data_IF_348863539331
#
_entry.id   IF_348863539331
#
_cell.length_a   1.000
_cell.length_b   1.000
_cell.length_c   1.000
_cell.angle_alpha   90.00
_cell.angle_beta   90.00
_cell.angle_gamma   90.00
#
_symmetry.space_group_name_H-M   'P 1'
#
loop_
_entity.id
_entity.type
_entity.pdbx_description
1 polymer ?
#
# COMPACT_ATOMS: atom_id res chain seq x y z
N UNK A 1 -34.25 25.14 -6.74
CA UNK A 1 -34.94 24.28 -7.84
C UNK A 1 -36.48 25.10 -7.69
N UNK A 2 -37.03 24.51 -6.93
CA UNK A 2 -38.91 24.83 -6.54
C UNK A 2 -38.91 25.69 -6.27
N UNK A 3 -38.21 26.57 -5.49
CA UNK A 3 -38.71 27.73 -5.18
C UNK A 3 -38.48 29.07 -6.48
N UNK A 4 -37.88 29.11 -7.55
CA UNK A 4 -37.82 30.00 -8.45
C UNK A 4 -37.89 29.13 -9.94
N UNK A 5 -38.74 30.32 -10.89
CA UNK A 5 -38.60 29.76 -12.39
C UNK A 5 -37.53 28.77 -13.03
N UNK A 6 -38.08 28.53 -13.85
CA UNK A 6 -37.32 27.06 -14.64
C UNK A 6 -35.79 27.28 -15.39
N UNK A 7 -36.57 28.92 -16.01
CA UNK A 7 -34.81 29.32 -16.84
C UNK A 7 -34.04 30.13 -15.29
N UNK A 8 -35.14 30.99 -14.00
CA UNK A 8 -33.89 31.50 -13.08
C UNK A 8 -33.13 29.33 -12.69
N UNK A 9 -33.84 28.27 -12.50
CA UNK A 9 -33.44 27.67 -12.09
C UNK A 9 -32.47 26.95 -12.57
N UNK A 10 -32.54 27.34 -13.72
CA UNK A 10 -31.26 26.08 -15.17
C UNK A 10 -29.80 27.44 -14.36
N UNK A 11 -30.20 28.96 -14.58
CA UNK A 11 -29.13 29.91 -14.74
C UNK A 11 -28.53 29.43 -12.93
N UNK A 12 -29.01 29.07 -12.21
CA UNK A 12 -28.35 29.17 -10.69
C UNK A 12 -28.03 27.71 -11.02
N UNK A 13 -28.27 26.44 -11.47
CA UNK A 13 -27.54 25.42 -11.83
C UNK A 13 -26.24 25.70 -12.47
N UNK A 14 -26.33 26.16 -13.75
CA UNK A 14 -25.29 26.39 -14.55
C UNK A 14 -24.06 27.23 -13.44
N UNK A 15 -24.27 28.30 -12.23
CA UNK A 15 -23.49 28.66 -11.92
C UNK A 15 -23.10 28.06 -10.55
N UNK A 16 -23.74 26.90 -9.72
CA UNK A 16 -23.15 26.29 -9.10
C UNK A 16 -22.44 25.24 -9.99
N UNK A 17 -22.30 24.50 -11.05
CA UNK A 17 -21.87 23.36 -11.49
C UNK A 17 -20.63 24.34 -12.19
N UNK A 18 -20.21 25.79 -12.21
CA UNK A 18 -18.71 26.18 -12.92
C UNK A 18 -18.22 26.51 -11.57
N UNK A 19 -18.76 26.59 -10.31
CA UNK A 19 -18.15 26.62 -9.20
C UNK A 19 -17.21 25.11 -8.74
N UNK A 20 -18.41 24.18 -8.97
CA UNK A 20 -17.90 23.03 -8.25
C UNK A 20 -17.25 22.74 -9.50
N UNK A 21 -17.11 22.55 -10.99
CA UNK A 21 -16.04 22.29 -11.79
C UNK A 21 -14.79 22.72 -11.57
N UNK A 22 -14.75 24.51 -11.21
CA UNK A 22 -13.19 25.22 -11.06
C UNK A 22 -12.68 24.82 -9.63
N UNK A 23 -13.31 23.99 -8.84
CA UNK A 23 -12.81 23.77 -7.40
C UNK A 23 -12.18 22.80 -7.28
N UNK A 24 -10.90 22.89 -6.55
CA UNK A 24 -9.77 21.68 -6.15
C UNK A 24 -10.40 20.49 -6.30
N UNK A 25 -11.09 20.32 -5.44
CA UNK A 25 -11.87 19.20 -4.98
C UNK A 25 -12.21 18.58 -6.43
N UNK A 26 -12.87 19.15 -7.52
CA UNK A 26 -13.65 18.60 -8.55
C UNK A 26 -11.92 18.29 -9.75
N UNK A 27 -11.09 19.29 -9.39
CA UNK A 27 -9.41 18.82 -10.21
C UNK A 27 -8.92 17.74 -9.73
N UNK A 28 -8.87 17.58 -8.47
CA UNK A 28 -8.45 15.81 -7.41
C UNK A 28 -9.01 14.99 -7.90
N UNK A 29 -10.46 14.89 -8.04
CA UNK A 29 -11.70 13.66 -8.63
C UNK A 29 -11.19 13.14 -9.81
N UNK A 30 -11.39 14.65 -11.00
CA UNK A 30 -10.87 14.51 -12.36
C UNK A 30 -9.83 13.56 -12.18
N UNK A 31 -8.67 14.10 -12.00
CA UNK A 31 -7.29 13.33 -11.73
C UNK A 31 -7.63 12.14 -11.13
N UNK A 32 -8.36 11.69 -10.36
CA UNK A 32 -8.25 10.04 -9.69
C UNK A 32 -8.83 9.59 -11.01
N UNK A 33 -9.49 9.90 -11.13
CA UNK A 33 -10.89 9.24 -12.43
C UNK A 33 -9.93 8.72 -13.86
N UNK A 34 -8.85 9.73 -14.17
CA UNK A 34 -7.60 9.42 -15.31
C UNK A 34 -6.89 8.59 -15.00
N UNK A 35 -6.21 9.18 -13.78
CA UNK A 35 -5.08 8.15 -13.30
C UNK A 35 -5.64 6.88 -13.19
N UNK A 36 -6.71 6.18 -12.47
CA UNK A 36 -7.18 4.94 -12.44
C UNK A 36 -7.07 4.15 -14.12
N UNK A 37 -7.63 4.91 -15.09
CA UNK A 37 -7.76 4.63 -16.35
C UNK A 37 -5.86 4.29 -16.93
N UNK A 38 -4.81 5.23 -16.39
CA UNK A 38 -3.82 5.71 -16.93
C UNK A 38 -2.52 4.13 -16.94
N UNK A 39 -2.92 3.47 -14.94
CA UNK A 39 -2.02 3.23 -14.50
C UNK A 39 -2.06 1.80 -15.58
N UNK A 40 -3.04 1.02 -16.40
CA UNK A 40 -2.81 0.29 -17.14
C UNK A 40 -2.38 0.35 -18.50
N UNK A 41 -1.74 1.76 -18.87
CA UNK A 41 -0.80 1.51 -19.79
C UNK A 41 0.69 2.39 -19.63
N UNK A 42 1.75 0.59 -19.64
CA UNK A 42 2.66 0.70 -19.29
C UNK A 42 3.78 1.13 -20.38
N UNK A 43 4.35 1.85 -20.71
CA UNK A 43 5.54 1.90 -21.66
C UNK A 43 5.49 0.33 -21.72
N UNK A 44 6.02 0.21 -23.22
CA UNK A 44 6.62 -1.11 -23.70
C UNK A 44 5.64 -2.35 -23.89
N UNK A 45 4.49 -2.28 -23.30
CA UNK A 45 2.94 -3.44 -23.09
C UNK A 45 2.10 -2.30 -23.88
N UNK A 46 2.11 -3.31 -24.70
CA UNK A 46 0.43 -2.78 -25.83
C UNK A 46 -0.35 -3.88 -26.06
N UNK A 47 -1.03 -3.73 -27.31
CA UNK A 47 -2.27 -4.83 -27.25
C UNK A 47 -1.70 -5.64 -27.89
N UNK A 48 -0.42 -6.11 -28.45
CA UNK A 48 0.06 -6.79 -29.70
C UNK A 48 1.47 -7.98 -28.09
N UNK A 49 1.54 -7.44 -27.12
CA UNK A 49 1.98 -8.09 -26.25
C UNK A 49 1.25 -9.15 -25.53
N UNK A 50 1.51 -10.93 -25.66
CA UNK A 50 1.11 -11.87 -25.48
C UNK A 50 0.65 -11.40 -23.90
N UNK A 51 -0.50 -12.32 -23.68
CA UNK A 51 -1.54 -12.24 -22.36
C UNK A 51 -1.22 -13.94 -22.03
N UNK A 52 -0.76 -14.55 -21.40
CA UNK A 52 -0.31 -15.81 -21.25
C UNK A 52 -2.04 -16.56 -20.58
N UNK A 53 -2.70 -17.78 -20.52
CA UNK A 53 -3.93 -18.13 -20.86
C UNK A 53 -3.45 -18.31 -18.89
N UNK A 54 -4.63 -17.78 -17.92
CA UNK A 54 -4.09 -17.90 -16.25
C UNK A 54 -5.86 -18.51 -15.84
N UNK A 55 -6.10 -19.30 -16.06
CA UNK A 55 -7.22 -19.95 -15.41
C UNK A 55 -7.17 -20.93 -14.29
N UNK A 56 -6.24 -21.41 -13.82
CA UNK A 56 -5.82 -21.81 -12.30
C UNK A 56 -4.65 -21.00 -11.81
N UNK A 57 -4.40 -21.01 -10.18
CA UNK A 57 -3.88 -20.38 -9.96
C UNK A 57 -3.52 -21.62 -8.23
N UNK A 58 -2.40 -21.52 -7.64
CA UNK A 58 -1.76 -21.36 -6.43
C UNK A 58 -1.62 -20.84 -5.81
N UNK A 59 -2.39 -20.72 -4.48
CA UNK A 59 -1.54 -19.78 -3.45
C UNK A 59 -0.94 -20.51 -2.31
N UNK A 60 0.38 -20.23 -2.01
CA UNK A 60 1.21 -20.66 -1.18
C UNK A 60 0.60 -19.93 0.39
N UNK A 61 0.68 -20.32 1.57
CA UNK A 61 0.14 -19.93 2.83
C UNK A 61 -0.66 -19.47 3.09
N UNK A 62 -1.37 -20.50 4.16
CA UNK A 62 -2.97 -20.48 4.44
C UNK A 62 -3.28 -19.14 5.23
N UNK A 63 -2.61 -18.29 5.39
CA UNK A 63 -3.09 -17.29 6.39
C UNK A 63 -4.18 -16.26 5.99
N UNK A 64 -3.73 -14.95 6.50
CA UNK A 64 -5.03 -14.08 6.25
C UNK A 64 -5.03 -13.44 4.74
N UNK A 65 -3.55 -13.60 4.73
CA UNK A 65 -3.60 -12.81 3.44
C UNK A 65 -3.73 -13.89 1.95
N UNK A 66 -3.24 -15.02 2.44
CA UNK A 66 -3.09 -16.53 1.00
C UNK A 66 -4.92 -16.65 1.06
N UNK A 67 -5.46 -16.70 2.17
CA UNK A 67 -7.00 -17.18 2.59
C UNK A 67 -7.56 -16.13 1.54
N UNK A 68 -7.20 -14.38 2.08
CA UNK A 68 -7.73 -13.48 1.21
C UNK A 68 -7.77 -13.59 -0.77
N UNK A 69 -6.36 -13.80 -0.65
CA UNK A 69 -5.82 -13.85 -2.34
C UNK A 69 -6.75 -15.22 -2.82
N UNK A 70 -6.71 -16.27 -2.38
CA UNK A 70 -7.23 -17.79 -2.82
C UNK A 70 -9.28 -16.89 -3.09
N UNK A 71 -9.72 -16.22 -2.02
CA UNK A 71 -10.85 -16.47 -2.22
C UNK A 71 -11.06 -15.08 -3.49
N UNK A 72 -9.99 -13.77 -3.41
CA UNK A 72 -10.20 -13.37 -4.75
C UNK A 72 -10.20 -13.85 -6.13
N UNK A 73 -9.12 -14.90 -6.02
CA UNK A 73 -9.07 -16.21 -7.51
C UNK A 73 -10.54 -16.38 -7.73
N UNK A 74 -10.86 -17.51 -6.74
CA UNK A 74 -12.23 -17.97 -6.81
C UNK A 74 -13.12 -17.24 -7.05
N UNK A 75 -13.69 -15.81 -6.93
CA UNK A 75 -14.63 -15.32 -6.86
C UNK A 75 -14.39 -14.40 -8.36
N UNK A 76 -12.79 -14.51 -9.27
CA UNK A 76 -12.86 -14.52 -10.66
C UNK A 76 -13.21 -15.56 -11.05
N UNK A 77 -13.32 -16.79 -10.86
CA UNK A 77 -13.87 -17.80 -11.39
C UNK A 77 -12.48 -18.64 -12.07
N UNK A 78 -10.96 -18.80 -11.27
CA UNK A 78 -10.25 -19.59 -11.49
C UNK A 78 -10.42 -20.85 -10.58
N UNK A 79 -10.05 -21.44 -10.96
CA UNK A 79 -9.30 -22.84 -9.82
C UNK A 79 -8.06 -22.67 -9.16
N UNK A 80 -8.55 -22.87 -8.01
CA UNK A 80 -7.66 -22.64 -6.61
C UNK A 80 -7.58 -23.41 -6.28
N UNK A 81 -6.00 -23.52 -5.87
CA UNK A 81 -4.82 -25.01 -5.26
C UNK A 81 -4.53 -23.93 -4.09
N UNK A 82 -5.10 -23.89 -2.37
CA UNK A 82 -3.93 -23.24 -1.38
C UNK A 82 -3.36 -24.59 -0.84
N UNK A 83 -2.26 -24.36 -1.01
CA UNK A 83 -0.99 -24.63 0.07
C UNK A 83 -0.65 -24.28 0.95
N UNK A 84 -0.46 -25.51 2.54
CA UNK A 84 0.29 -24.76 3.49
C UNK A 84 0.65 -25.99 3.97
N UNK A 85 1.62 -25.87 4.66
CA UNK A 85 2.76 -26.87 5.50
C UNK A 85 2.48 -27.97 6.91
N UNK A 86 0.87 -27.26 7.49
CA UNK A 86 0.20 -27.80 8.06
C UNK A 86 -1.20 -28.14 8.07
N UNK A 87 -2.05 -29.35 8.36
CA UNK A 87 -3.19 -29.22 8.19
C UNK A 87 -4.17 -28.33 9.57
N UNK A 88 -3.68 -27.64 10.22
CA UNK A 88 -4.03 -26.68 11.05
C UNK A 88 -4.16 -25.42 10.20
N UNK A 89 -2.93 -25.37 9.42
CA UNK A 89 -3.12 -23.90 8.68
C UNK A 89 -3.95 -24.13 7.26
N UNK A 90 -4.11 -25.50 7.18
CA UNK A 90 -4.68 -25.63 5.63
C UNK A 90 -6.43 -25.28 6.19
N UNK A 91 -6.69 -26.08 6.93
CA UNK A 91 -8.13 -26.06 7.73
C UNK A 91 -8.70 -24.59 8.11
N UNK A 92 -7.67 -23.78 8.89
CA UNK A 92 -7.45 -22.41 9.17
C UNK A 92 -8.12 -21.46 7.53
N UNK A 93 -7.11 -21.70 6.81
CA UNK A 93 -7.18 -20.86 5.28
C UNK A 93 -9.04 -21.40 4.67
N UNK A 94 -9.48 -22.64 4.72
CA UNK A 94 -10.51 -23.02 4.27
C UNK A 94 -11.93 -22.42 4.44
N UNK A 95 -11.66 -22.48 6.29
CA UNK A 95 -12.74 -21.37 6.87
C UNK A 95 -13.14 -20.37 6.73
N UNK A 96 -11.92 -19.32 6.64
CA UNK A 96 -11.59 -17.85 5.98
C UNK A 96 -12.12 -18.34 4.82
N UNK A 97 -11.66 -18.72 3.50
CA UNK A 97 -12.68 -18.51 2.06
C UNK A 97 -13.81 -19.17 1.96
N UNK A 98 -14.14 -20.09 3.09
CA UNK A 98 -15.88 -20.40 3.31
C UNK A 98 -16.08 -18.97 3.79
N UNK A 99 -15.88 -18.66 4.94
CA UNK A 99 -16.79 -17.47 5.73
C UNK A 99 -16.72 -16.60 4.91
N UNK A 100 -15.78 -15.87 4.04
CA UNK A 100 -16.39 -15.08 3.15
C UNK A 100 -16.98 -14.98 2.36
N UNK A 101 -17.09 -16.22 1.50
CA UNK A 101 -18.39 -16.44 0.56
C UNK A 101 -19.66 -16.34 1.49
N UNK A 102 -20.14 -17.05 2.46
CA UNK A 102 -20.58 -16.93 3.28
C UNK A 102 -21.27 -15.48 3.51
N UNK A 103 -20.17 -14.69 4.25
CA UNK A 103 -20.63 -13.28 3.87
C UNK A 103 -20.81 -12.48 2.93
N UNK A 104 -20.58 -12.78 1.88
CA UNK A 104 -20.74 -12.25 0.70
C UNK A 104 -22.45 -12.52 0.35
N UNK A 105 -22.93 -13.78 0.53
CA UNK A 105 -24.13 -14.14 0.49
C UNK A 105 -25.50 -13.84 1.31
N UNK A 106 -24.34 -13.29 2.68
CA UNK A 106 -25.66 -12.90 4.13
C UNK A 106 -25.82 -11.29 4.03
N UNK A 107 -24.43 -10.45 2.81
CA UNK A 107 -24.82 -9.23 2.66
C UNK A 107 -25.63 -9.42 1.31
N UNK A 108 -25.57 -10.08 0.47
CA UNK A 108 -26.74 -10.00 -0.89
C UNK A 108 -25.71 -9.98 -1.82
N UNK A 109 -24.49 -9.54 -1.66
CA UNK A 109 -23.55 -9.79 -2.60
C UNK A 109 -23.07 -10.70 -3.87
N UNK A 110 -23.63 -11.97 -3.51
CA UNK A 110 -23.37 -13.12 -4.01
C UNK A 110 -24.62 -14.01 -3.75
N UNK A 111 -24.91 -15.02 -4.75
CA UNK A 111 -26.06 -15.98 -4.33
C UNK A 111 -25.03 -17.03 -3.84
N UNK A 112 -26.14 -18.47 -3.29
CA UNK A 112 -25.44 -19.30 -2.70
C UNK A 112 -25.11 -20.27 -3.88
N UNK A 113 -25.76 -20.22 -5.27
CA UNK A 113 -25.16 -20.61 -5.95
C UNK A 113 -24.05 -20.03 -6.73
N UNK A 114 -23.71 -18.77 -6.62
CA UNK A 114 -22.45 -18.42 -6.98
C UNK A 114 -21.54 -18.72 -5.97
N UNK A 115 -21.28 -19.12 -4.64
CA UNK A 115 -20.71 -19.33 -3.60
C UNK A 115 -20.50 -21.19 -4.00
N UNK A 116 -21.22 -21.76 -3.76
CA UNK A 116 -21.44 -23.17 -4.08
C UNK A 116 -19.95 -23.44 -5.50
N UNK A 117 -20.61 -22.69 -6.56
CA UNK A 117 -19.46 -22.87 -8.28
C UNK A 117 -18.15 -22.27 -7.55
N UNK A 118 -17.81 -21.32 -6.39
CA UNK A 118 -16.36 -20.62 -6.16
C UNK A 118 -16.13 -21.90 -5.31
N UNK A 119 -16.97 -22.22 -4.35
CA UNK A 119 -16.11 -23.38 -3.49
C UNK A 119 -15.60 -24.36 -4.03
N UNK A 120 -16.70 -25.05 -5.35
CA UNK A 120 -16.29 -26.05 -6.46
C UNK A 120 -14.60 -26.27 -6.89
N UNK A 121 -14.42 -24.75 -7.29
CA UNK A 121 -13.32 -24.72 -7.96
C UNK A 121 -12.14 -24.66 -6.52
N UNK A 122 -12.22 -24.58 -5.79
CA UNK A 122 -11.10 -24.88 -4.80
C UNK A 122 -10.57 -26.33 -3.96
N UNK A 123 -9.49 -26.21 -3.64
CA UNK A 123 -8.52 -27.34 -3.29
C UNK A 123 -7.52 -27.27 -1.95
N UNK A 124 -7.37 -27.77 -1.55
CA UNK A 124 -5.89 -27.64 -0.70
C UNK A 124 -4.99 -29.03 -0.77
N UNK A 125 -4.21 -28.47 -0.27
CA UNK A 125 -2.71 -29.49 -0.67
C UNK A 125 -2.08 -29.03 0.04
N UNK A 126 -0.94 -30.66 0.64
CA UNK A 126 0.35 -30.23 1.60
C UNK A 126 1.21 -30.36 0.79
N UNK A 127 0.75 -30.79 -0.45
CA UNK A 127 2.15 -31.85 -1.84
C UNK A 127 2.42 -30.64 -2.83
N UNK A 128 3.85 -30.37 -3.27
CA UNK A 128 3.92 -29.25 -4.06
C UNK A 128 3.72 -29.96 -5.51
N UNK A 129 3.46 -31.00 -5.68
CA UNK A 129 3.55 -31.86 -6.69
C UNK A 129 1.86 -31.69 -7.26
N UNK A 130 1.29 -31.17 -6.45
CA UNK A 130 -0.40 -31.20 -6.84
C UNK A 130 -0.05 -29.57 -8.06
N UNK A 131 0.96 -29.01 -7.61
CA UNK A 131 0.60 -27.50 -8.57
C UNK A 131 1.40 -27.72 -9.66
N UNK A 132 1.29 -29.10 -10.25
CA UNK A 132 2.42 -29.05 -11.15
C UNK A 132 1.99 -28.71 -12.46
N UNK A 133 0.22 -27.91 -12.45
CA UNK A 133 -0.45 -27.77 -13.91
C UNK A 133 -0.92 -26.51 -13.74
N UNK A 134 -0.66 -25.73 -12.56
CA UNK A 134 -1.32 -24.39 -12.52
C UNK A 134 -0.72 -23.56 -13.33
N UNK A 135 -0.89 -22.32 -13.59
CA UNK A 135 -1.07 -21.24 -14.58
C UNK A 135 -0.19 -20.11 -13.98
N UNK A 136 -0.81 -19.88 -12.90
CA UNK A 136 0.25 -18.92 -11.43
C UNK A 136 0.08 -19.42 -10.45
N UNK A 137 1.45 -18.78 -9.84
CA UNK A 137 1.48 -19.70 -8.24
C UNK A 137 1.50 -18.22 -7.18
N UNK A 138 1.09 -17.32 -6.53
CA UNK A 138 0.87 -16.71 -5.36
C UNK A 138 1.64 -16.74 -4.03
N UNK A 139 2.78 -16.72 -3.68
CA UNK A 139 3.49 -17.01 -2.89
C UNK A 139 2.81 -15.87 -1.65
N UNK A 140 2.62 -16.37 -0.37
CA UNK A 140 2.05 -15.65 0.75
C UNK A 140 2.21 -15.97 2.00
N UNK A 141 3.42 -16.64 2.02
CA UNK A 141 4.53 -17.57 3.34
C UNK A 141 4.79 -16.55 4.06
N UNK A 142 5.64 -16.58 5.41
CA UNK A 142 5.93 -15.71 6.07
C UNK A 142 7.62 -14.83 5.52
N UNK A 143 7.31 -13.55 5.88
CA UNK A 143 8.20 -12.61 5.17
C UNK A 143 9.83 -12.77 5.87
N UNK A 144 9.89 -13.95 4.85
CA UNK A 144 11.74 -14.27 5.36
C UNK A 144 12.32 -14.27 3.95
N UNK A 145 13.45 -13.82 3.47
CA UNK A 145 13.81 -14.26 2.20
C UNK A 145 14.45 -15.61 2.11
N UNK A 146 15.17 -15.96 2.89
CA UNK A 146 15.07 -17.64 2.88
C UNK A 146 14.47 -18.50 3.12
N UNK A 147 12.84 -18.20 3.86
CA UNK A 147 11.87 -19.11 3.40
C UNK A 147 11.57 -18.90 1.87
N UNK A 148 11.48 -17.34 1.41
CA UNK A 148 10.77 -17.59 -0.13
C UNK A 148 11.75 -18.31 -0.80
N UNK A 149 13.08 -17.72 -0.89
CA UNK A 149 14.02 -18.52 -1.83
C UNK A 149 13.54 -20.25 -2.01
N UNK A 150 13.94 -20.85 -0.70
CA UNK A 150 13.26 -22.22 -0.43
C UNK A 150 12.03 -22.58 -1.02
N UNK A 151 10.84 -21.92 -1.03
CA UNK A 151 9.73 -21.99 -1.99
C UNK A 151 10.09 -21.74 -3.32
N UNK A 152 10.25 -21.00 -3.94
CA UNK A 152 10.51 -20.40 -5.26
C UNK A 152 11.58 -21.64 -5.66
N UNK A 153 12.61 -21.98 -5.18
CA UNK A 153 13.37 -23.24 -5.87
C UNK A 153 12.27 -24.67 -5.70
N UNK A 154 11.98 -24.55 -4.79
CA UNK A 154 11.06 -26.07 -5.18
C UNK A 154 9.71 -25.88 -5.92
N UNK A 155 9.34 -24.78 -6.36
CA UNK A 155 8.57 -23.91 -7.24
C UNK A 155 8.78 -24.19 -8.64
N UNK A 156 10.41 -23.74 -8.94
CA UNK A 156 10.82 -23.94 -10.14
C UNK A 156 11.04 -25.35 -10.68
N UNK A 157 10.66 -26.78 -9.56
CA UNK A 157 11.25 -28.02 -9.90
C UNK A 157 10.01 -28.63 -10.54
N UNK A 158 8.77 -27.89 -10.20
CA UNK A 158 7.44 -28.92 -9.92
C UNK A 158 6.54 -28.06 -10.97
N UNK A 159 6.59 -26.59 -10.64
CA UNK A 159 5.13 -25.76 -11.93
C UNK A 159 6.03 -25.97 -13.23
N UNK A 160 4.84 -26.21 -14.43
CA UNK A 160 4.99 -26.18 -15.62
C UNK A 160 5.91 -25.10 -16.04
N UNK A 161 6.53 -25.10 -17.44
CA UNK A 161 7.15 -24.52 -17.92
C UNK A 161 5.73 -23.22 -18.40
N UNK A 162 6.50 -21.85 -18.68
CA UNK A 162 5.86 -20.99 -18.90
C UNK A 162 4.38 -20.28 -17.71
N UNK A 163 4.48 -20.92 -16.46
CA UNK A 163 3.80 -20.63 -15.41
C UNK A 163 4.53 -19.70 -14.89
N UNK A 164 3.31 -18.48 -14.17
CA UNK A 164 3.64 -17.38 -13.42
C UNK A 164 4.03 -17.66 -11.90
N UNK A 165 5.63 -17.42 -11.86
CA UNK A 165 5.86 -17.25 -10.38
C UNK A 165 5.96 -16.01 -9.48
N UNK A 166 4.67 -15.60 -8.86
CA UNK A 166 4.52 -14.58 -8.42
C UNK A 166 4.68 -14.56 -6.59
N UNK A 167 5.37 -13.26 -5.75
CA UNK A 167 5.60 -13.22 -4.57
C UNK A 167 4.63 -12.27 -4.03
N UNK A 168 3.52 -12.22 -2.72
CA UNK A 168 3.38 -11.20 -2.25
C UNK A 168 4.09 -10.74 -1.38
N UNK A 169 5.37 -10.07 -1.68
CA UNK A 169 6.50 -9.96 -0.19
C UNK A 169 5.33 -8.31 -0.26
N UNK A 170 6.08 -7.54 0.59
CA UNK A 170 5.59 -6.34 0.86
C UNK A 170 7.17 -5.16 0.92
N UNK A 171 7.81 -5.94 0.91
CA UNK A 171 9.40 -5.63 1.15
C UNK A 171 10.67 -5.74 0.47
N UNK A 172 10.81 -7.26 0.27
CA UNK A 172 12.05 -8.10 0.09
C UNK A 172 11.85 -8.02 -1.70
N UNK A 173 12.89 -7.88 -2.21
CA UNK A 173 13.52 -7.84 -3.53
C UNK A 173 12.90 -8.88 -4.40
N UNK A 174 12.32 -8.65 -5.18
CA UNK A 174 11.94 -9.40 -6.29
C UNK A 174 13.13 -10.18 -7.14
N UNK A 175 14.22 -9.40 -7.68
CA UNK A 175 15.31 -9.78 -8.24
C UNK A 175 15.85 -10.77 -7.38
N UNK A 176 16.00 -10.91 -6.27
CA UNK A 176 17.21 -11.64 -5.04
C UNK A 176 15.93 -13.10 -5.13
N UNK A 177 14.79 -13.41 -4.98
CA UNK A 177 13.57 -13.98 -4.96
C UNK A 177 14.11 -14.89 -6.64
N UNK A 178 13.74 -14.10 -7.40
CA UNK A 178 14.21 -14.61 -8.73
C UNK A 178 15.30 -15.30 -9.09
N UNK A 179 16.41 -14.70 -8.88
CA UNK A 179 17.68 -16.02 -8.91
C UNK A 179 18.01 -16.81 -8.33
N UNK A 180 16.85 -17.52 -7.53
CA UNK A 180 16.73 -18.03 -6.86
C UNK A 180 16.10 -19.39 -7.90
N UNK A 181 15.56 -19.04 -9.07
CA UNK A 181 14.75 -19.66 -9.97
C UNK A 181 15.65 -20.06 -10.97
N UNK A 182 15.51 -21.22 -11.95
CA UNK A 182 16.24 -20.80 -13.43
C UNK A 182 15.37 -19.97 -14.34
N UNK A 183 13.97 -19.54 -14.07
CA UNK A 183 13.21 -18.59 -14.76
C UNK A 183 13.28 -17.49 -14.12
N UNK A 184 14.11 -16.52 -14.04
CA UNK A 184 14.13 -15.19 -13.43
C UNK A 184 12.86 -14.24 -14.15
N UNK A 185 12.97 -14.40 -15.22
CA UNK A 185 12.17 -13.68 -16.30
C UNK A 185 10.53 -13.90 -16.13
N UNK A 186 9.64 -15.27 -15.41
CA UNK A 186 8.65 -16.04 -15.04
C UNK A 186 8.52 -15.67 -13.53
N UNK A 187 9.25 -14.65 -13.01
CA UNK A 187 9.03 -14.15 -11.56
C UNK A 187 8.62 -12.38 -11.62
N UNK A 188 7.78 -12.01 -10.95
CA UNK A 188 7.08 -11.05 -10.58
C UNK A 188 6.37 -10.97 -9.00
N UNK A 189 6.94 -9.47 -8.59
CA UNK A 189 6.02 -9.17 -7.51
C UNK A 189 4.13 -8.88 -7.58
N UNK A 190 3.04 -9.40 -6.40
CA UNK A 190 2.15 -9.49 -6.66
C UNK A 190 1.40 -9.10 -5.40
N UNK A 191 2.23 -7.71 -4.78
CA UNK A 191 1.87 -7.09 -3.64
C UNK A 191 0.44 -6.90 -3.36
N UNK A 192 -0.75 -7.48 -2.60
CA UNK A 192 -1.72 -7.31 -2.40
C UNK A 192 -1.56 -6.34 -0.85
N UNK A 193 -2.55 -5.60 -1.20
CA UNK A 193 -2.68 -4.94 0.45
C UNK A 193 -3.83 -5.54 1.40
N UNK A 194 -3.47 -5.84 2.67
CA UNK A 194 -4.89 -6.33 3.52
C UNK A 194 -5.92 -5.37 4.25
N UNK A 195 -7.23 -6.41 4.27
CA UNK A 195 -7.78 -7.27 3.49
C UNK A 195 -7.86 -7.62 1.70
N UNK A 196 -6.69 -8.55 1.87
CA UNK A 196 -6.56 -9.01 0.08
C UNK A 196 -8.19 -8.97 -0.91
N UNK A 197 -8.82 -9.59 -0.25
CA UNK A 197 -10.40 -9.19 -0.83
C UNK A 197 -11.55 -8.00 -0.97
N UNK A 198 -10.69 -7.10 -0.06
CA UNK A 198 -11.45 -5.82 0.04
C UNK A 198 -10.91 -4.75 -0.69
N UNK A 199 -9.44 -4.79 -0.46
CA UNK A 199 -8.45 -3.70 -0.79
C UNK A 199 -8.24 -3.71 -2.53
N UNK A 200 -8.70 -2.39 -3.24
CA UNK A 200 -8.73 -2.63 -4.64
C UNK A 200 -7.04 -2.45 -5.11
N UNK A 201 -5.90 -1.61 -4.42
CA UNK A 201 -4.58 -1.78 -5.03
C UNK A 201 -4.08 -3.11 -5.27
N UNK A 202 -2.92 -3.45 -5.89
CA UNK A 202 -2.34 -4.59 -6.48
C UNK A 202 -1.29 -3.83 -7.38
N UNK A 203 0.01 -3.77 -5.95
CA UNK A 203 1.49 -2.98 -6.60
C UNK A 203 1.92 -4.71 -7.65
N UNK A 204 1.93 -4.22 -8.91
CA UNK A 204 3.01 -5.22 -10.05
C UNK A 204 4.07 -5.07 -9.81
N UNK A 205 5.11 -5.79 -8.94
CA UNK A 205 6.42 -5.16 -9.01
C UNK A 205 7.29 -6.03 -9.49
N UNK A 206 7.83 -5.48 -11.01
CA UNK A 206 8.76 -5.84 -12.28
C UNK A 206 10.05 -5.83 -11.47
N UNK A 207 10.60 -7.01 -11.70
CA UNK A 207 12.24 -7.77 -11.50
C UNK A 207 12.79 -6.81 -12.45
N UNK A 208 14.18 -6.54 -12.64
CA UNK A 208 15.03 -6.67 -13.68
C UNK A 208 14.76 -7.37 -15.10
N UNK A 209 14.76 -8.91 -14.69
CA UNK A 209 14.66 -9.79 -15.54
C UNK A 209 12.81 -10.06 -16.02
N UNK A 210 12.10 -9.60 -15.53
CA UNK A 210 10.86 -10.11 -15.83
C UNK A 210 10.04 -9.88 -17.22
N UNK A 211 9.54 -10.46 -17.72
CA UNK A 211 9.29 -10.48 -18.99
C UNK A 211 8.33 -10.26 -19.65
N UNK A 212 7.70 -8.99 -20.31
CA UNK A 212 6.68 -8.28 -21.21
C UNK A 212 5.64 -9.12 -20.85
N UNK A 213 5.28 -9.82 -21.17
CA UNK A 213 3.75 -11.21 -21.29
C UNK A 213 3.81 -11.23 -19.74
N UNK A 214 4.76 -11.86 -18.69
CA UNK A 214 4.38 -11.16 -17.19
C UNK A 214 3.79 -10.40 -16.71
N UNK A 215 4.50 -9.30 -17.07
CA UNK A 215 3.74 -8.32 -16.68
C UNK A 215 2.41 -8.13 -17.32
N UNK A 216 1.79 -8.29 -18.74
CA UNK A 216 0.91 -7.47 -19.27
C UNK A 216 -0.20 -8.95 -18.54
N UNK A 217 -0.08 -9.90 -18.72
CA UNK A 217 -0.55 -11.05 -17.67
C UNK A 217 -1.04 -10.50 -16.53
N UNK A 218 -0.23 -9.89 -15.83
CA UNK A 218 -0.57 -9.75 -14.04
C UNK A 218 -1.69 -8.36 -14.36
N UNK A 219 -1.53 -7.57 -15.30
CA UNK A 219 -2.26 -6.72 -15.15
C UNK A 219 -3.64 -6.94 -16.05
N UNK A 220 -3.84 -7.96 -16.73
CA UNK A 220 -5.16 -9.11 -16.80
C UNK A 220 -5.80 -9.58 -15.66
N UNK A 221 -4.65 -10.55 -15.12
CA UNK A 221 -4.91 -10.90 -13.63
C UNK A 221 -5.57 -9.74 -12.67
N UNK A 222 -4.90 -8.91 -12.28
CA UNK A 222 -5.79 -7.59 -11.85
C UNK A 222 -6.77 -7.11 -11.93
N UNK A 223 -6.93 -7.00 -13.48
CA UNK A 223 -8.48 -6.53 -13.61
C UNK A 223 -9.31 -7.69 -13.60
N UNK A 224 -9.30 -9.04 -13.50
CA UNK A 224 -10.28 -10.04 -13.53
C UNK A 224 -10.27 -10.08 -12.49
N UNK A 225 -9.57 -9.87 -10.56
CA UNK A 225 -9.87 -9.76 -9.92
C UNK A 225 -10.36 -8.76 -9.43
N UNK A 226 -10.67 -7.83 -10.19
CA UNK A 226 -11.46 -6.51 -9.66
C UNK A 226 -10.70 -5.24 -8.98
N UNK A 227 -9.22 -5.64 -9.38
CA UNK A 227 -8.31 -4.98 -8.97
C UNK A 227 -7.93 -3.38 -9.74
N UNK A 228 -7.00 -2.73 -9.22
CA UNK A 228 -6.01 -1.54 -10.10
C UNK A 228 -4.76 -2.12 -9.90
N UNK A 229 -4.45 -2.75 -11.06
CA UNK A 229 -2.93 -3.14 -11.06
C UNK A 229 -2.11 -1.81 -11.07
N UNK A 230 -1.30 -1.50 -10.41
CA UNK A 230 -0.02 -0.64 -11.10
C UNK A 230 1.36 -0.98 -10.78
N UNK A 231 2.14 -0.86 -12.22
CA UNK A 231 3.13 -1.97 -12.34
C UNK A 231 4.47 -0.88 -11.86
N UNK A 232 5.75 -1.25 -10.78
CA UNK A 232 6.73 -0.53 -10.43
C UNK A 232 7.64 -1.51 -10.32
N UNK A 233 8.40 -0.47 -10.48
CA UNK A 233 9.99 -1.29 -10.06
C UNK A 233 10.27 -2.26 -8.65
N UNK A 234 11.80 -2.25 -8.63
CA UNK A 234 11.74 -3.19 -7.50
C UNK A 234 12.64 -1.96 -6.37
N UNK A 235 12.37 -1.58 -5.31
CA UNK A 235 12.73 -1.11 -4.09
C UNK A 235 12.22 -1.95 -2.65
N UNK A 236 13.02 -1.96 -2.10
CA UNK A 236 12.55 -1.48 -0.62
C UNK A 236 11.19 -1.06 -0.51
N UNK A 237 10.08 -2.00 -0.32
CA UNK A 237 8.62 -1.47 0.06
C UNK A 237 7.66 -1.17 -0.88
N UNK A 238 8.55 -0.93 -2.22
CA UNK A 238 8.05 -0.64 -3.43
C UNK A 238 7.39 1.18 -3.74
N UNK A 239 6.56 1.40 -3.87
CA UNK A 239 6.26 2.82 -3.94
C UNK A 239 5.15 3.13 -2.86
N UNK A 240 4.19 2.30 -2.25
CA UNK A 240 3.47 2.60 -1.28
C UNK A 240 3.97 2.05 0.18
N UNK A 241 4.51 1.06 0.52
CA UNK A 241 5.57 0.98 2.08
C UNK A 241 6.79 1.81 1.98
N UNK A 242 7.08 2.51 0.49
CA UNK A 242 8.58 3.05 1.06
C UNK A 242 8.39 4.52 1.75
N UNK A 243 7.25 5.05 0.93
CA UNK A 243 6.42 6.73 1.12
C UNK A 243 5.91 6.37 2.56
N UNK A 244 5.14 5.40 3.05
CA UNK A 244 4.96 4.95 4.23
C UNK A 244 5.53 5.06 4.94
N UNK A 245 6.83 4.52 5.36
CA UNK A 245 8.01 4.67 6.11
C UNK A 245 8.36 6.36 6.46
N UNK A 246 8.59 7.34 5.17
CA UNK A 246 8.91 8.69 5.32
C UNK A 246 7.32 9.21 5.76
N UNK A 247 6.36 8.85 5.67
CA UNK A 247 5.10 9.38 6.71
C UNK A 247 4.95 8.82 8.44
N UNK A 248 4.96 7.91 8.48
CA UNK A 248 5.14 7.16 9.44
C UNK A 248 6.34 7.76 10.57
N UNK A 249 7.41 7.82 9.61
CA UNK A 249 8.45 8.41 10.61
C UNK A 249 8.48 9.59 11.07
N UNK A 250 7.75 10.56 10.54
CA UNK A 250 7.47 12.12 10.82
C UNK A 250 6.44 12.19 12.06
N UNK A 251 5.50 11.05 12.10
CA UNK A 251 4.53 10.99 12.86
C UNK A 251 5.42 10.76 14.16
N UNK A 252 5.87 9.76 14.08
CA UNK A 252 6.94 9.12 15.29
C UNK A 252 7.60 10.34 16.02
N UNK A 253 8.91 11.43 15.18
CA UNK A 253 9.09 12.11 15.83
C UNK A 253 8.69 13.31 16.29
N UNK A 254 7.04 13.51 15.75
CA UNK A 254 6.43 14.71 16.04
C UNK A 254 5.89 14.24 17.93
N UNK A 255 5.63 12.60 18.03
CA UNK A 255 5.39 12.58 18.91
C UNK A 255 6.68 12.96 20.19
N UNK A 256 7.54 12.66 19.84
CA UNK A 256 8.78 12.40 20.53
C UNK A 256 8.92 14.29 21.06
N UNK A 257 8.72 15.33 19.91
CA UNK A 257 8.77 16.47 20.21
C UNK A 257 7.67 17.02 20.78
N UNK A 258 6.89 16.59 20.91
CA UNK A 258 5.81 17.16 21.96
C UNK A 258 4.28 16.95 21.51
N UNK A 259 3.87 16.75 20.39
CA UNK A 259 2.26 16.16 19.58
C UNK A 259 2.20 15.00 20.79
N UNK A 260 0.42 15.18 20.97
CA UNK A 260 -0.41 13.69 21.54
C UNK A 260 -0.44 12.55 20.46
N UNK A 261 -0.51 11.23 20.00
CA UNK A 261 -0.66 10.29 19.15
C UNK A 261 -2.59 11.00 18.37
N UNK A 262 -3.09 11.17 19.55
CA UNK A 262 -4.40 11.99 19.05
C UNK A 262 -4.45 12.71 18.04
N UNK A 263 -3.63 13.92 18.86
CA UNK A 263 -3.83 15.11 17.89
C UNK A 263 -3.19 15.11 16.59
N UNK A 264 -2.06 14.26 16.10
CA UNK A 264 -1.26 14.01 15.11
C UNK A 264 -2.67 13.46 14.20
N UNK A 265 -2.91 12.28 14.48
CA UNK A 265 -4.05 11.45 13.74
C UNK A 265 -5.15 12.36 13.90
N UNK A 266 -6.09 12.94 14.42
CA UNK A 266 -6.76 13.75 14.53
C UNK A 266 -6.85 14.96 13.17
N UNK A 267 -6.15 15.60 13.25
CA UNK A 267 -5.13 16.52 12.67
C UNK A 267 -5.19 16.03 10.65
N UNK A 268 -4.18 14.80 11.07
CA UNK A 268 -4.59 14.46 9.19
C UNK A 268 -5.71 13.85 8.86
N UNK A 269 -6.89 13.41 10.00
CA UNK A 269 -7.63 12.71 9.60
C UNK A 269 -9.00 13.87 9.07
N UNK A 270 -8.72 15.07 9.67
CA UNK A 270 -9.30 16.16 9.29
C UNK A 270 -9.03 16.92 7.89
N UNK A 271 -8.08 16.55 7.76
CA UNK A 271 -7.06 17.29 6.24
C UNK A 271 -7.78 16.39 5.50
N UNK A 272 -8.06 14.96 6.23
CA UNK A 272 -8.53 14.12 4.93
C UNK A 272 -7.96 12.94 4.90
N UNK A 273 -7.29 12.27 5.60
CA UNK A 273 -6.66 11.13 4.94
C UNK A 273 -7.95 10.14 5.76
N UNK A 274 -7.91 8.96 5.20
CA UNK A 274 -8.88 8.12 5.89
C UNK A 274 -8.56 7.77 7.36
N UNK A 275 -7.58 7.35 7.94
CA UNK A 275 -7.05 7.24 9.08
C UNK A 275 -5.84 7.99 9.23
N UNK A 276 -5.45 8.16 11.11
CA UNK A 276 -4.13 8.55 11.09
C UNK A 276 -3.45 7.44 11.25
N UNK A 277 -1.87 7.77 10.79
CA UNK A 277 -0.95 7.06 11.06
C UNK A 277 -0.60 6.13 12.62
N UNK A 278 -0.75 6.79 13.86
CA UNK A 278 -0.42 5.93 14.75
C UNK A 278 -1.79 4.69 15.05
N UNK A 279 -2.88 5.10 14.57
CA UNK A 279 -4.48 4.11 14.27
C UNK A 279 -3.67 3.18 13.15
N UNK A 280 -3.22 3.78 11.74
CA UNK A 280 -2.53 2.94 10.97
C UNK A 280 -1.82 1.75 11.51
N UNK A 281 -0.77 2.32 12.27
CA UNK A 281 0.36 1.40 13.01
C UNK A 281 -0.63 0.76 13.55
N UNK A 282 -1.12 0.86 14.21
CA UNK A 282 -2.20 -0.31 15.92
C UNK A 282 -2.99 -1.41 14.74
N UNK A 283 -3.51 -1.12 13.49
CA UNK A 283 -4.21 -1.84 12.68
C UNK A 283 -3.64 -2.75 12.16
N UNK A 284 -2.23 -2.23 11.17
CA UNK A 284 -1.19 -3.14 11.20
C UNK A 284 -0.42 -3.96 12.03
N UNK A 285 0.23 -3.49 13.05
CA UNK A 285 0.31 -4.16 14.22
C UNK A 285 2.07 -4.02 14.29
N UNK A 286 2.37 -2.97 15.73
CA UNK A 286 3.72 -2.57 15.52
C UNK A 286 4.32 -3.57 15.44
N UNK A 287 4.29 -4.53 15.65
CA UNK A 287 5.23 -5.71 15.78
C UNK A 287 5.83 -6.46 14.23
N UNK A 288 4.75 -6.15 13.47
CA UNK A 288 5.63 -5.85 11.73
C UNK A 288 6.22 -5.07 11.61
N UNK A 289 6.19 -3.55 11.53
CA UNK A 289 6.82 -2.83 11.56
C UNK A 289 8.67 -3.20 12.36
N UNK A 290 8.49 -3.32 13.83
CA UNK A 290 9.36 -3.50 14.17
C UNK A 290 10.09 -4.87 13.56
N UNK A 291 9.45 -5.96 13.43
CA UNK A 291 10.53 -7.45 13.12
C UNK A 291 11.40 -6.40 11.88
N UNK A 292 10.52 -6.05 10.86
CA UNK A 292 11.18 -5.48 9.59
C UNK A 292 12.32 -4.52 9.97
N UNK A 293 12.10 -3.57 10.64
CA UNK A 293 13.74 -2.72 11.61
C UNK A 293 14.49 -3.42 11.96
N UNK A 294 14.40 -4.49 12.50
CA UNK A 294 15.40 -5.42 13.06
C UNK A 294 16.42 -6.41 11.69
N UNK A 295 15.42 -6.34 11.00
CA UNK A 295 16.64 -7.50 10.04
C UNK A 295 16.94 -6.61 8.67
N UNK A 296 16.91 -5.37 9.45
CA UNK A 296 17.61 -3.83 7.89
C UNK A 296 18.71 -3.80 8.52
N UNK A 297 19.88 -3.58 7.62
CA UNK A 297 21.27 -3.03 8.05
C UNK A 297 21.72 -1.69 7.36
N UNK A 298 20.16 -0.78 6.77
CA UNK A 298 20.06 0.14 6.28
C UNK A 298 19.51 1.27 6.71
N UNK A 299 19.30 1.25 7.97
CA UNK A 299 18.19 2.05 8.70
C UNK A 299 19.07 3.03 9.02
N UNK A 300 18.42 4.89 9.27
CA UNK A 300 18.99 6.03 9.15
C UNK A 300 19.70 6.33 10.63
N UNK A 301 21.16 6.20 10.73
CA UNK A 301 21.49 6.69 12.20
C UNK A 301 20.92 8.18 13.02
N UNK A 302 20.29 7.27 13.49
CA UNK A 302 18.93 8.53 14.40
C UNK A 302 18.57 7.87 15.36
N UNK A 303 18.87 7.69 16.57
CA UNK A 303 18.08 6.95 17.77
C UNK A 303 16.54 6.97 18.28
N UNK A 304 16.11 8.18 17.08
CA UNK A 304 14.71 8.65 17.35
C UNK A 304 14.32 8.06 16.22
N UNK A 305 14.46 7.10 15.43
CA UNK A 305 14.47 6.60 13.94
C UNK A 305 13.12 5.68 14.62
N UNK A 306 11.70 5.98 14.66
CA UNK A 306 10.76 4.30 14.51
C UNK A 306 10.34 4.31 16.56
N UNK A 307 11.79 5.25 17.16
CA UNK A 307 11.31 4.64 18.39
C UNK A 307 10.37 4.47 19.42
N UNK A 308 9.28 5.10 19.23
CA UNK A 308 7.79 5.22 20.01
C UNK A 308 7.13 3.83 19.46
N UNK A 309 7.42 3.48 18.56
CA UNK A 309 6.79 2.55 17.77
C UNK A 309 7.41 1.19 18.42
N UNK A 310 8.73 1.04 17.83
CA UNK A 310 10.07 -0.10 18.62
C UNK A 310 9.68 -0.72 19.80
N UNK A 311 9.64 0.88 20.95
CA UNK A 311 9.48 0.91 22.50
C UNK A 311 8.22 -0.13 22.84
N UNK A 312 7.12 -0.02 22.10
CA UNK A 312 5.88 -0.01 22.31
C UNK A 312 5.49 -1.56 21.80
N UNK A 313 6.27 -2.27 20.72
CA UNK A 313 6.30 -3.30 20.34
C UNK A 313 7.33 -3.80 21.27
N UNK A 314 8.55 -3.55 21.83
CA UNK A 314 9.10 -4.36 22.77
C UNK A 314 8.58 -4.64 24.14
N UNK A 315 7.39 -3.94 24.51
CA UNK A 315 6.51 -4.12 25.24
C UNK A 315 5.26 -5.08 25.31
N UNK A 316 5.10 -5.72 23.73
CA UNK A 316 4.60 -6.54 23.75
C UNK A 316 2.78 -5.94 23.59
N UNK A 317 2.92 -4.38 23.22
CA UNK A 317 1.76 -3.42 22.46
C UNK A 317 1.50 -3.35 21.00
N UNK A 318 0.75 -4.89 20.15
CA UNK A 318 1.10 -5.08 19.01
C UNK A 318 -0.15 -3.74 17.98
N UNK A 319 -1.19 -3.41 18.98
CA UNK A 319 -1.99 -2.68 18.78
C UNK A 319 -3.61 -3.32 18.68
N UNK A 320 -4.55 -3.58 17.78
CA UNK A 320 -5.59 -4.24 18.00
C UNK A 320 -5.41 -5.63 18.22
N UNK A 321 -4.67 -5.97 17.44
CA UNK A 321 -4.70 -7.61 17.81
C UNK A 321 -4.37 -8.36 19.07
N UNK A 322 -3.61 -7.05 19.91
CA UNK A 322 -3.60 -7.46 21.78
C UNK A 322 -4.37 -6.49 22.28
N UNK A 323 -5.44 -5.56 22.05
CA UNK A 323 -5.92 -4.78 22.66
C UNK A 323 -5.20 -3.30 23.06
N UNK A 324 -4.55 -2.97 22.66
CA UNK A 324 -3.23 -2.30 23.04
C UNK A 324 -2.06 -2.15 22.31
N UNK A 325 -1.97 -0.85 21.69
CA UNK A 325 -0.37 -0.43 20.79
C UNK A 325 -0.43 0.71 21.68
N UNK A 326 -0.10 1.88 20.20
CA UNK A 326 -0.18 3.26 20.87
C UNK A 326 -1.63 3.81 21.55
N UNK A 327 -2.50 3.22 21.05
CA UNK A 327 -4.46 3.31 22.03
C UNK A 327 -4.46 2.29 22.44
N UNK A 328 -5.50 2.27 23.38
CA UNK A 328 -6.45 1.23 23.84
C UNK A 328 -7.61 0.73 23.17
N UNK A 329 -7.75 -0.55 23.29
CA UNK A 329 -8.81 -0.96 22.25
C UNK A 329 -9.45 -1.87 22.89
N UNK A 330 -11.21 -1.64 23.52
CA UNK A 330 -11.62 -2.53 23.96
C UNK A 330 -12.34 -3.62 23.30
N UNK A 331 -12.59 -4.55 23.99
CA UNK A 331 -12.99 -6.27 23.49
C UNK A 331 -14.36 -6.15 22.18
N UNK A 332 -14.02 -6.47 20.99
CA UNK A 332 -14.46 -6.41 20.09
C UNK A 332 -14.64 -4.79 19.22
N UNK A 333 -14.10 -3.81 19.78
CA UNK A 333 -14.33 -2.48 19.19
C UNK A 333 -12.72 -2.60 18.78
N UNK A 334 -12.84 -1.41 16.97
CA UNK A 334 -11.76 -1.01 16.29
C UNK A 334 -11.34 0.37 16.81
N UNK A 335 -12.15 1.32 17.63
CA UNK A 335 -12.33 2.41 18.00
C UNK A 335 -11.29 2.56 18.88
N UNK A 336 -9.91 3.53 18.62
CA UNK A 336 -9.02 3.60 19.19
C UNK A 336 -9.41 4.79 21.02
N UNK A 337 -8.68 4.20 21.61
CA UNK A 337 -8.89 4.88 22.85
C UNK A 337 -7.58 5.34 23.37
N UNK A 338 -7.15 7.19 23.66
CA UNK A 338 -5.81 7.42 24.32
C UNK A 338 -5.58 6.85 25.37
N UNK A 339 -4.23 6.64 25.49
CA UNK A 339 -3.62 5.96 26.39
C UNK A 339 -2.93 6.70 27.43
N UNK A 340 -2.98 7.77 28.65
CA UNK A 340 -2.05 8.28 29.06
C UNK A 340 -0.69 7.24 30.20
N UNK A 341 -0.84 6.10 29.59
CA UNK A 341 0.52 5.56 29.80
C UNK A 341 1.49 5.72 28.74
N UNK A 342 0.87 5.54 27.83
CA UNK A 342 1.66 5.42 26.03
C UNK A 342 2.06 7.54 26.21
N UNK A 343 1.58 8.70 26.93
CA UNK A 343 1.74 9.99 26.88
C UNK A 343 2.95 9.75 27.94
N UNK A 344 2.92 8.84 29.02
CA UNK A 344 4.02 9.16 29.88
C UNK A 344 5.02 8.47 29.48
N UNK A 345 5.20 7.45 28.89
CA UNK A 345 6.32 6.33 28.01
C UNK A 345 6.78 7.46 26.94
N UNK A 346 6.30 8.20 26.65
CA UNK A 346 6.72 9.16 25.29
C UNK A 346 7.50 10.35 25.64
N UNK A 347 7.10 11.17 26.45
CA UNK A 347 7.89 11.85 27.21
C UNK A 347 9.18 11.26 28.09
N UNK A 348 9.21 10.24 29.02
CA UNK A 348 10.14 9.60 29.36
C UNK A 348 11.17 9.22 28.02
N UNK A 349 10.93 8.32 27.24
CA UNK A 349 11.70 8.50 26.01
C UNK A 349 12.24 9.82 25.31
N UNK A 350 11.61 10.62 25.43
CA UNK A 350 11.68 12.13 24.92
C UNK A 350 12.72 12.54 25.73
N UNK A 351 12.81 12.34 27.09
CA UNK A 351 13.94 13.24 27.82
C UNK A 351 15.22 12.02 27.90
N UNK A 352 15.21 10.88 28.03
CA UNK A 352 16.21 9.96 28.16
C UNK A 352 16.92 10.16 26.49
N UNK A 353 16.25 10.51 25.52
CA UNK A 353 17.30 11.17 23.87
C UNK A 353 17.26 12.62 23.77
N UNK A 354 17.45 13.32 25.24
CA UNK A 354 17.36 14.77 25.20
C UNK A 354 16.88 15.54 23.81
N UNK A 355 15.43 14.97 23.68
CA UNK A 355 14.63 15.81 22.71
C UNK A 355 13.99 16.73 23.52
N UNK A 356 14.10 17.61 23.00
CA UNK A 356 13.18 19.10 23.16
C UNK A 356 11.61 18.87 23.16
N UNK A 357 10.79 19.14 24.20
CA UNK A 357 9.66 19.26 24.21
C UNK A 357 8.88 20.58 23.41
N UNK A 358 8.37 20.70 22.81
CA UNK A 358 7.29 21.84 22.28
C UNK A 358 5.84 21.65 21.72
N UNK A 359 5.17 22.98 22.05
CA UNK A 359 4.15 23.11 21.14
C UNK A 359 4.13 22.79 19.55
N UNK A 360 3.19 21.68 19.27
CA UNK A 360 3.26 21.99 17.50
C UNK A 360 2.15 21.81 16.80
N UNK A 361 2.29 22.71 16.21
CA UNK A 361 0.80 23.16 14.84
C UNK A 361 0.24 22.75 14.47
N UNK A 362 -1.22 22.54 13.95
CA UNK A 362 -1.61 21.42 12.85
C UNK A 362 -1.19 21.45 11.51
N UNK A 363 -0.81 23.02 11.19
CA UNK A 363 -0.34 23.26 9.52
C UNK A 363 1.48 22.46 9.38
N UNK A 364 2.32 22.72 11.00
CA UNK A 364 3.27 21.61 11.09
C UNK A 364 3.37 20.04 10.59
N UNK A 365 2.06 19.58 11.46
CA UNK A 365 2.02 18.11 11.29
C UNK A 365 1.00 17.84 9.61
N UNK A 366 0.49 19.15 9.24
CA UNK A 366 0.30 18.56 8.15
C UNK A 366 1.73 18.40 7.18
N UNK A 367 2.45 19.36 6.78
CA UNK A 367 3.47 19.44 6.59
C UNK A 367 4.51 18.62 6.26
N UNK A 368 5.26 18.52 7.77
CA UNK A 368 6.03 17.18 7.55
C UNK A 368 5.33 16.07 7.54
N UNK A 369 4.18 15.76 7.70
CA UNK A 369 3.54 13.84 7.05
C UNK A 369 3.46 14.18 5.97
N UNK A 370 2.97 15.07 4.81
CA UNK A 370 1.86 15.14 3.72
C UNK A 370 3.66 15.51 2.91
N UNK A 371 4.72 16.36 2.96
CA UNK A 371 5.69 16.93 2.32
C UNK A 371 6.52 15.79 2.81
N UNK A 372 6.66 14.78 3.87
CA UNK A 372 7.23 13.47 3.64
C UNK A 372 7.25 12.82 2.87
N UNK A 373 6.03 12.54 2.40
CA UNK A 373 5.26 11.51 1.48
C UNK A 373 5.80 12.24 -0.47
N UNK A 374 5.40 13.74 -0.21
CA UNK A 374 5.97 14.26 -1.62
C UNK A 374 7.29 14.13 -2.04
N UNK A 375 8.37 14.56 -0.91
CA UNK A 375 9.57 14.42 -0.88
C UNK A 375 10.22 12.99 -1.46
N UNK A 376 9.64 11.67 -0.75
CA UNK A 376 9.83 10.25 -1.26
C UNK A 376 9.28 9.97 -2.83
N UNK A 377 7.79 10.53 -2.64
CA UNK A 377 7.74 10.36 -4.19
C UNK A 377 8.27 10.56 -5.39
N UNK A 378 8.97 12.29 -4.99
CA UNK A 378 9.64 12.39 -6.11
C UNK A 378 10.86 11.88 -6.22
N UNK A 379 11.24 11.37 -5.30
CA UNK A 379 12.73 10.43 -5.46
C UNK A 379 12.16 9.16 -6.01
N UNK A 380 11.11 8.37 -6.20
CA UNK A 380 10.69 6.80 -6.50
C UNK A 380 10.82 7.61 -7.87
N UNK A 381 10.31 8.80 -8.69
CA UNK A 381 9.96 9.38 -9.80
C UNK A 381 11.33 9.26 -10.23
N UNK A 382 12.31 10.00 -9.50
CA UNK A 382 13.86 10.16 -10.25
C UNK A 382 14.26 9.14 -10.58
N UNK A 383 14.42 7.85 -9.23
CA UNK A 383 14.89 6.27 -9.35
C UNK A 383 13.83 5.62 -10.55
N UNK A 384 13.38 6.07 -11.31
CA UNK A 384 12.17 5.32 -12.20
C UNK A 384 11.25 3.90 -11.51
N UNK A 385 11.30 4.21 -10.33
CA UNK A 385 10.35 3.31 -9.66
C UNK A 385 8.91 3.16 -9.95
N UNK A 386 8.44 4.46 -9.90
CA UNK A 386 7.25 4.53 -10.54
C UNK A 386 7.39 5.47 -11.86
N UNK A 387 6.39 5.21 -12.36
CA UNK A 387 6.58 5.33 -14.40
C UNK A 387 6.24 7.06 -14.50
N UNK A 388 4.94 7.18 -13.70
CA UNK A 388 4.46 8.61 -13.72
C UNK A 388 3.99 8.72 -12.17
N UNK A 389 4.37 10.16 -12.30
CA UNK A 389 3.64 10.43 -10.62
C UNK A 389 1.92 10.23 -10.30
N UNK A 390 1.23 10.63 -11.52
CA UNK A 390 -0.35 9.72 -11.76
C UNK A 390 -0.11 8.03 -10.78
N UNK A 391 0.99 7.37 -11.11
CA UNK A 391 0.81 6.08 -10.21
C UNK A 391 1.01 5.75 -8.98
N UNK A 392 1.91 6.99 -8.41
CA UNK A 392 2.06 7.01 -6.99
C UNK A 392 0.51 7.48 -6.54
N UNK A 393 0.11 8.82 -7.35
CA UNK A 393 -1.11 9.00 -6.49
C UNK A 393 -2.25 7.84 -6.25
N UNK A 394 -2.56 7.07 -7.71
CA UNK A 394 -3.31 5.71 -7.79
C UNK A 394 -3.16 4.86 -6.47
N UNK A 395 -1.56 5.08 -5.99
CA UNK A 395 -1.34 3.85 -5.02
C UNK A 395 -1.57 4.35 -3.61
N UNK A 396 -1.93 5.53 -3.29
CA UNK A 396 -1.70 6.13 -2.44
C UNK A 396 -3.75 6.68 -2.32
N UNK A 397 -4.18 7.05 -2.99
CA UNK A 397 -5.56 7.10 -2.82
C UNK A 397 -6.36 5.69 -2.79
N UNK A 398 -5.66 4.04 -3.46
CA UNK A 398 -6.48 3.15 -3.03
C UNK A 398 -5.64 2.33 -2.42
N UNK A 399 -4.72 2.12 -2.32
CA UNK A 399 -3.87 1.71 -0.53
C UNK A 399 -3.56 2.40 0.81
N UNK A 400 -3.97 3.33 0.64
CA UNK A 400 -3.46 4.16 2.19
C UNK A 400 -4.20 5.14 2.38
N UNK A 401 -5.45 5.18 1.66
CA UNK A 401 -6.77 6.44 2.28
C UNK A 401 -6.26 7.77 1.86
N UNK A 402 -5.50 8.29 0.83
CA UNK A 402 -5.12 9.30 0.90
C UNK A 402 -6.55 10.21 0.52
N UNK A 403 -6.67 11.58 0.63
CA UNK A 403 -8.11 11.78 0.54
C UNK A 403 -8.28 12.03 -1.55
N UNK A 404 -9.47 11.36 -1.88
CA UNK A 404 -9.67 11.19 -3.49
C UNK A 404 -9.83 12.76 -3.86
N UNK A 405 -10.56 13.72 -3.41
CA UNK A 405 -10.60 14.95 -3.44
C UNK A 405 -9.58 15.76 -3.76
N UNK A 406 -8.29 15.88 -3.18
CA UNK A 406 -6.87 16.08 -3.35
C UNK A 406 -6.52 15.48 -4.26
N UNK A 407 -6.72 14.57 -5.25
CA UNK A 407 -6.38 13.56 -6.54
C UNK A 407 -4.96 13.00 -6.33
N UNK A 408 -4.52 12.50 -4.72
CA UNK A 408 -3.19 11.93 -4.29
C UNK A 408 -2.15 13.05 -4.49
N UNK A 409 -0.63 12.20 -3.35
CA UNK A 409 0.15 13.22 -2.63
C UNK A 409 1.19 14.26 -3.96
N UNK A 410 1.58 13.52 -4.93
CA UNK A 410 1.45 14.28 -6.04
C UNK A 410 1.14 15.42 -7.03
N UNK A 411 0.21 14.86 -7.22
CA UNK A 411 -1.01 15.91 -7.62
C UNK A 411 -1.33 17.03 -6.88
N UNK A 412 -1.52 17.13 -5.18
CA UNK A 412 -1.72 17.64 -4.25
C UNK A 412 -0.01 18.45 -4.37
N UNK A 413 1.14 18.42 -4.27
CA UNK A 413 1.77 18.69 -4.72
C UNK A 413 1.96 19.88 -5.90
N UNK A 414 1.51 19.54 -7.23
CA UNK A 414 1.42 20.36 -8.09
C UNK A 414 0.00 21.66 -8.10
N UNK A 415 -0.80 21.44 -7.25
CA UNK A 415 -2.10 21.86 -7.16
C UNK A 415 -0.99 23.22 -6.10
N UNK A 416 -0.55 23.12 -4.71
CA UNK A 416 -0.10 24.00 -4.10
C UNK A 416 1.34 25.25 -4.68
N UNK A 417 1.90 24.28 -5.60
CA UNK A 417 2.89 24.49 -6.55
C UNK A 417 4.41 24.35 -6.20
N UNK A 418 5.04 23.43 -7.24
CA UNK A 418 6.28 22.75 -6.47
C UNK A 418 7.29 24.18 -6.10
N UNK A 419 6.58 25.65 -6.40
CA UNK A 419 8.23 26.25 -5.88
C UNK A 419 7.83 26.21 -4.06
N UNK A 420 6.57 26.62 -3.86
CA UNK A 420 6.13 26.57 -2.65
C UNK A 420 6.66 25.36 -1.37
N UNK A 421 6.44 24.25 -2.53
CA UNK A 421 6.67 22.64 -1.81
C UNK A 421 8.22 22.62 -1.21
N UNK A 422 8.77 22.92 -2.41
CA UNK A 422 10.17 23.21 -1.93
C UNK A 422 10.70 24.23 -1.46
N UNK A 423 10.49 25.17 -1.20
CA UNK A 423 10.64 26.51 -0.33
C UNK A 423 10.21 25.75 1.04
N UNK A 424 9.27 25.33 1.31
CA UNK A 424 8.99 24.76 2.97
C UNK A 424 9.85 23.38 3.08
N UNK A 425 10.37 22.58 1.95
CA UNK A 425 11.21 21.10 2.47
C UNK A 425 12.70 21.94 2.94
N UNK A 426 13.03 23.22 2.01
CA UNK A 426 14.30 23.66 2.68
C UNK A 426 14.39 24.28 3.93
N UNK A 427 13.17 24.72 4.63
CA UNK A 427 12.99 25.23 5.69
C UNK A 427 12.81 24.18 6.75
N UNK A 428 12.30 22.57 6.40
CA UNK A 428 12.41 21.69 7.30
C UNK A 428 14.01 20.90 7.29
N UNK A 429 14.41 21.40 6.27
CA UNK A 429 16.07 20.51 6.40
C UNK A 429 16.97 21.58 6.84
N UNK A 430 16.50 22.93 6.86
CA UNK A 430 17.21 23.88 8.03
C UNK A 430 16.80 23.47 9.10
N UNK A 431 15.31 23.53 9.79
CA UNK A 431 15.06 23.05 11.03
C UNK A 431 15.51 21.65 12.08
N UNK A 432 15.43 20.67 10.69
CA UNK A 432 15.68 19.32 11.07
C UNK A 432 16.83 18.41 10.66
N UNK A 433 17.46 19.06 10.05
CA UNK A 433 18.69 18.49 8.64
C UNK A 433 18.48 17.53 7.98
N UNK A 434 19.15 17.51 6.99
CA UNK A 434 19.08 16.68 5.41
C UNK A 434 19.07 15.30 5.84
N UNK A 435 19.03 14.74 6.73
CA UNK A 435 19.02 13.34 6.97
C UNK A 435 17.96 12.94 6.41
N UNK A 436 16.39 13.17 6.23
CA UNK A 436 15.18 13.25 5.93
C UNK A 436 14.70 13.89 5.23
N UNK A 437 15.22 15.28 5.07
CA UNK A 437 14.39 16.18 4.51
C UNK A 437 15.18 17.39 2.92
N UNK A 438 17.21 16.30 2.47
CA UNK A 438 17.12 16.29 1.37
C UNK A 438 16.32 16.43 0.29
N UNK A 439 16.39 17.37 -0.71
CA UNK A 439 15.41 17.44 -1.60
C UNK A 439 15.98 16.66 -2.82
N UNK A 440 15.08 15.84 -3.39
CA UNK A 440 15.58 15.41 -4.96
C UNK A 440 16.30 15.92 -5.76
N UNK A 441 17.10 16.10 -6.89
CA UNK A 441 17.09 17.18 -8.02
C UNK A 441 16.01 17.24 -8.23
N UNK A 442 15.22 16.11 -8.81
CA UNK A 442 13.89 16.63 -9.41
C UNK A 442 12.93 17.35 -9.33
N UNK A 443 12.72 17.70 -7.80
CA UNK A 443 11.77 18.67 -6.98
C UNK A 443 12.28 19.72 -7.54
N UNK A 444 13.63 20.00 -7.44
CA UNK A 444 14.21 20.67 -7.31
C UNK A 444 14.42 21.75 -8.71
N UNK A 445 14.64 21.03 -9.48
CA UNK A 445 14.35 21.26 -10.83
C UNK A 445 13.41 21.98 -11.93
N UNK A 446 12.33 21.44 -11.05
CA UNK A 446 10.34 21.32 -11.13
C UNK A 446 10.47 22.90 -10.82
N UNK A 447 10.83 22.77 -9.15
CA UNK A 447 10.36 24.28 -8.99
C UNK A 447 11.08 25.40 -9.36
N UNK A 448 12.21 25.43 -9.92
CA UNK A 448 13.28 26.23 -10.07
C UNK A 448 12.36 26.53 -12.07
N UNK A 449 11.54 25.45 -12.63
CA UNK A 449 11.44 25.45 -13.82
C UNK A 449 9.97 26.32 -14.16
N UNK A 450 9.37 26.57 -13.20
CA UNK A 450 7.87 26.00 -12.89
C UNK A 450 7.32 24.66 -13.60
N UNK A 451 7.87 23.80 -13.03
CA UNK A 451 7.03 22.72 -14.10
C UNK A 451 6.38 21.81 -12.90
N UNK A 452 5.77 20.96 -13.45
CA UNK A 452 4.76 19.82 -12.49
C UNK A 452 5.35 18.41 -12.42
N UNK A 453 5.06 17.85 -11.25
CA UNK A 453 5.29 16.41 -11.67
C UNK A 453 4.41 15.74 -12.34
N UNK A 454 3.23 16.28 -12.99
CA UNK A 454 2.17 15.60 -13.65
C UNK A 454 2.77 15.64 -15.07
N UNK A 455 4.30 16.51 -15.60
CA UNK A 455 5.04 16.58 -16.70
C UNK A 455 5.77 15.64 -17.10
N UNK A 456 6.50 15.01 -15.99
CA UNK A 456 7.64 13.79 -16.04
C UNK A 456 6.81 12.25 -16.48
N UNK A 457 7.68 11.96 -16.93
CA UNK A 457 7.50 10.47 -17.95
C UNK A 457 6.56 10.87 -19.00
N UNK A 458 6.48 11.72 -19.61
CA UNK A 458 5.00 12.07 -20.74
C UNK A 458 6.25 11.88 -22.33
#
# INVERSE_FOLDING_TARGET
ATQTSFAEGLKKEREYFMQCLESPQSAGLRHAFFAEREVSKVPGIDKETPVRDCSSAAVIGAGTMGAGIAYSCLSAGLKVKLLDNSDEGLERGRKIVEGLFAGGVKRGKISESEMEQGLSRFATTQDYTDLADVDIVIEAVFESMAVKKEVFGALDKVVKAGAILATNTSTLSIDEIAASTSRPGDVIGLHFFSPAHIMRLLEIVKGAETRDDVIATSLALAKSLGKIGVVVGNCFGFVGNRMLYSYGRESQLLLLEGAAPEYVDKTLYDWGMAMGPNAVGDLAGLDVGYKIRQERTDLPDDPRFYRVADMLAGMGRFGQKTGKGTYLYEDGSREPTPDPEVDALIRAEADKLGVARRDISEDEIIERCIYGLIVEGAKILEEGIAIRSSDIDVVWMNGYGFPRHRGGPMHYADSIGLDKVYETVCGLKDRFGPLYWDSPKLLQDLAKSGGRFADVGD
#
